data_IF_905097144532
#
_entry.id   IF_905097144532
#
_cell.length_a   1.000
_cell.length_b   1.000
_cell.length_c   1.000
_cell.angle_alpha   90.00
_cell.angle_beta   90.00
_cell.angle_gamma   90.00
#
_symmetry.space_group_name_H-M   'P 1'
#
loop_
_entity.id
_entity.type
_entity.pdbx_description
1 polymer ?
#
# COMPACT_ATOMS: atom_id res chain seq x y z
N UNK A 1 -0.52 43.17 2.97
CA UNK A 1 -0.13 41.77 3.26
C UNK A 1 -0.48 40.85 4.10
N UNK A 2 -0.98 39.94 4.23
CA UNK A 2 -0.87 38.27 4.77
C UNK A 2 0.23 37.90 4.79
N UNK A 3 1.25 37.85 5.31
CA UNK A 3 2.42 36.74 5.32
C UNK A 3 1.99 35.47 5.76
N UNK A 4 2.34 34.78 5.08
CA UNK A 4 2.14 32.82 5.45
C UNK A 4 0.77 32.54 4.88
N UNK A 5 -0.17 33.20 3.98
CA UNK A 5 -0.78 32.44 2.73
C UNK A 5 -0.33 31.78 1.98
N UNK A 6 -0.37 30.14 1.89
CA UNK A 6 0.21 29.37 0.47
C UNK A 6 -0.79 29.90 -0.58
N UNK A 7 -2.05 30.51 -0.31
CA UNK A 7 -2.79 30.90 -1.71
C UNK A 7 -2.71 32.41 -2.04
N UNK A 8 -1.95 33.07 -1.55
CA UNK A 8 -2.03 34.26 -2.06
C UNK A 8 -1.24 34.71 -3.52
N UNK A 9 -2.20 34.97 -4.06
CA UNK A 9 -2.07 35.65 -5.68
C UNK A 9 -0.55 36.95 -5.92
N UNK A 10 -0.19 37.52 -4.78
CA UNK A 10 0.91 38.54 -4.27
C UNK A 10 2.41 37.78 -4.36
N UNK A 11 2.60 37.04 -4.60
CA UNK A 11 4.07 36.35 -4.52
C UNK A 11 4.75 37.11 -5.52
N UNK A 12 6.38 37.84 -5.62
CA UNK A 12 6.97 37.87 -6.23
C UNK A 12 7.30 36.50 -7.67
N UNK A 13 7.75 36.75 -8.60
CA UNK A 13 8.09 36.32 -9.64
C UNK A 13 8.99 34.90 -9.51
N UNK A 14 10.39 35.29 -8.60
CA UNK A 14 11.07 34.25 -8.52
C UNK A 14 10.64 33.66 -7.25
N UNK A 15 9.96 33.46 -6.68
CA UNK A 15 9.15 32.57 -5.62
C UNK A 15 8.78 31.56 -6.52
N UNK A 16 7.57 31.83 -8.04
CA UNK A 16 6.74 30.88 -8.47
C UNK A 16 8.01 30.16 -9.40
N UNK A 17 9.25 30.56 -10.02
CA UNK A 17 10.11 30.25 -10.68
C UNK A 17 11.05 29.43 -9.27
N UNK A 18 10.90 29.27 -8.48
CA UNK A 18 11.47 28.29 -7.42
C UNK A 18 10.34 27.37 -7.49
N UNK A 19 9.31 27.55 -7.14
CA UNK A 19 8.23 26.58 -6.85
C UNK A 19 8.08 25.74 -7.93
N UNK A 20 7.98 26.44 -9.27
CA UNK A 20 8.15 25.57 -10.59
C UNK A 20 9.71 24.08 -10.99
N UNK A 21 10.50 24.89 -10.11
CA UNK A 21 11.14 24.33 -10.23
C UNK A 21 11.23 22.92 -8.94
N UNK A 22 10.37 22.82 -8.42
CA UNK A 22 9.93 21.56 -7.05
C UNK A 22 9.51 20.35 -8.05
N UNK A 23 9.75 19.40 -7.49
CA UNK A 23 9.71 17.39 -8.06
C UNK A 23 7.65 17.58 -8.04
N UNK A 24 7.18 18.29 -7.10
CA UNK A 24 5.92 18.29 -6.99
C UNK A 24 4.95 18.18 -7.92
N UNK A 25 4.54 17.07 -8.08
CA UNK A 25 3.66 16.52 -8.88
C UNK A 25 4.63 15.77 -10.44
N UNK A 26 5.85 15.08 -9.95
CA UNK A 26 6.64 14.61 -11.17
C UNK A 26 6.87 13.14 -11.00
N UNK A 27 6.66 12.96 -9.84
CA UNK A 27 6.77 11.43 -9.09
C UNK A 27 6.23 10.23 -9.77
N UNK A 28 6.99 8.96 -10.54
CA UNK A 28 6.15 8.03 -10.88
C UNK A 28 5.06 7.89 -9.93
N UNK A 29 4.99 7.86 -8.84
CA UNK A 29 3.79 7.39 -7.83
C UNK A 29 3.05 8.78 -7.59
N UNK A 30 3.03 9.93 -8.24
CA UNK A 30 2.43 11.25 -7.84
C UNK A 30 0.78 10.94 -7.97
N UNK A 31 0.29 10.08 -9.19
CA UNK A 31 -0.94 9.75 -9.75
C UNK A 31 -1.49 8.79 -8.47
N UNK A 32 -0.79 7.82 -8.00
CA UNK A 32 -1.04 7.17 -6.84
C UNK A 32 -1.26 7.83 -5.42
N UNK A 33 -0.52 9.19 -4.56
CA UNK A 33 -0.56 10.04 -3.68
C UNK A 33 -1.73 10.91 -4.40
N UNK A 34 -2.15 11.16 -6.07
CA UNK A 34 -3.24 12.15 -5.74
C UNK A 34 -4.44 11.36 -5.50
N UNK A 35 -4.69 10.06 -5.95
CA UNK A 35 -5.85 9.21 -5.55
C UNK A 35 -5.73 8.89 -3.89
N UNK A 36 -4.86 8.65 -2.98
CA UNK A 36 -4.52 8.23 -1.69
C UNK A 36 -4.72 9.27 -1.26
N UNK A 37 -4.95 10.37 -1.67
CA UNK A 37 -5.23 12.37 -1.28
C UNK A 37 -6.38 12.40 -1.31
N UNK A 38 -7.13 12.10 -2.70
CA UNK A 38 -8.45 12.08 -2.96
C UNK A 38 -9.41 11.51 -2.13
N UNK A 39 -9.04 10.17 -1.38
CA UNK A 39 -9.85 9.52 -0.20
C UNK A 39 -9.65 10.06 0.98
N UNK A 40 -9.21 11.03 1.64
CA UNK A 40 -8.98 11.97 2.81
C UNK A 40 -8.88 10.65 3.58
N UNK A 41 -8.16 9.43 3.48
CA UNK A 41 -8.06 8.95 4.67
C UNK A 41 -7.57 9.29 5.92
N UNK A 42 -6.83 10.61 5.27
CA UNK A 42 -6.12 11.46 6.59
C UNK A 42 -7.15 12.16 7.57
N UNK A 43 -8.06 12.68 7.05
CA UNK A 43 -9.65 13.31 7.83
C UNK A 43 -10.40 12.41 8.81
N UNK A 44 -10.60 11.25 7.96
CA UNK A 44 -11.89 10.31 8.46
C UNK A 44 -10.88 9.31 9.07
N UNK A 45 -9.66 8.85 9.44
CA UNK A 45 -8.84 8.01 9.89
C UNK A 45 -7.43 8.19 10.60
N UNK A 46 -6.57 8.82 10.14
CA UNK A 46 -5.64 8.96 10.89
C UNK A 46 -5.57 10.42 11.89
N UNK A 47 -6.91 11.50 11.61
CA UNK A 47 -6.47 12.56 12.62
C UNK A 47 -7.02 12.28 13.88
N UNK A 48 -7.64 11.12 14.19
CA UNK A 48 -7.74 10.76 15.96
C UNK A 48 -7.06 9.62 16.35
N UNK A 49 -6.36 9.47 17.24
CA UNK A 49 -5.61 8.39 17.87
C UNK A 49 -6.70 7.23 17.90
N UNK A 50 -7.30 6.54 18.13
CA UNK A 50 -8.05 6.18 18.66
C UNK A 50 -8.63 5.30 17.12
N UNK A 51 -9.18 5.91 16.19
CA UNK A 51 -8.97 5.64 14.69
C UNK A 51 -7.90 5.15 13.73
N UNK A 52 -6.87 6.05 14.13
CA UNK A 52 -5.72 5.34 13.57
C UNK A 52 -5.18 4.22 14.48
N UNK A 53 -5.33 4.08 15.26
CA UNK A 53 -4.91 2.93 15.56
C UNK A 53 -5.82 1.42 15.96
N UNK A 54 -7.13 1.52 15.66
CA UNK A 54 -7.60 0.32 15.00
C UNK A 54 -7.36 0.00 13.55
N UNK A 55 -7.06 1.19 12.76
CA UNK A 55 -6.71 1.21 11.52
C UNK A 55 -5.38 0.25 11.03
N UNK A 56 -4.66 0.75 11.76
CA UNK A 56 -3.47 0.47 11.63
C UNK A 56 -3.30 -1.36 11.82
N UNK A 57 -3.63 -1.68 13.16
CA UNK A 57 -3.69 -3.11 13.34
C UNK A 57 -4.58 -4.01 12.54
N UNK A 58 -6.19 -3.38 12.24
CA UNK A 58 -7.35 -3.94 11.56
C UNK A 58 -6.23 -4.09 9.97
N UNK A 59 -5.83 -3.04 9.60
CA UNK A 59 -4.79 -3.01 8.54
C UNK A 59 -3.20 -4.25 8.67
N UNK A 60 -2.51 -4.31 9.48
CA UNK A 60 -2.03 -5.20 9.69
C UNK A 60 -2.38 -5.78 9.68
N UNK A 61 -3.27 -6.88 10.19
CA UNK A 61 -3.62 -7.69 10.34
C UNK A 61 -4.27 -8.85 9.03
N UNK A 62 -5.14 -8.07 7.92
CA UNK A 62 -5.24 -8.37 7.06
C UNK A 62 -4.23 -8.15 6.26
N UNK A 63 -3.20 -7.44 6.19
CA UNK A 63 -2.17 -7.45 4.87
C UNK A 63 -1.13 -8.34 5.26
N UNK A 64 -0.98 -8.89 6.29
CA UNK A 64 -0.04 -10.47 7.25
C UNK A 64 -0.93 -11.37 6.25
N UNK A 65 -2.32 -11.31 6.47
CA UNK A 65 -2.75 -12.97 6.33
C UNK A 65 -2.77 -12.77 4.85
N UNK A 66 -3.23 -11.54 3.69
CA UNK A 66 -2.94 -11.81 2.48
C UNK A 66 -1.88 -11.86 1.79
N UNK A 67 -0.73 -11.18 2.57
CA UNK A 67 0.91 -11.86 2.17
C UNK A 67 0.93 -12.94 2.23
N UNK A 68 0.89 -13.74 3.47
CA UNK A 68 0.64 -14.78 3.73
C UNK A 68 0.51 -16.01 2.79
N UNK A 69 -1.21 -15.74 2.15
CA UNK A 69 -1.70 -16.37 1.29
C UNK A 69 -1.28 -16.22 0.33
N UNK A 70 -0.89 -15.13 -0.64
CA UNK A 70 -0.56 -14.72 -2.03
C UNK A 70 1.22 -15.40 -1.59
N UNK A 71 1.97 -15.32 -0.90
CA UNK A 71 3.25 -16.19 -0.95
C UNK A 71 3.24 -17.31 -1.11
N UNK A 72 2.43 -17.96 -0.09
CA UNK A 72 2.24 -19.89 -0.09
C UNK A 72 1.69 -20.04 -1.41
N UNK A 73 0.77 -19.42 -1.85
CA UNK A 73 0.20 -19.86 -2.90
C UNK A 73 0.78 -19.60 -4.50
N UNK A 74 1.56 -18.18 -5.03
CA UNK A 74 2.89 -18.35 -5.35
C UNK A 74 4.21 -19.47 -5.26
N UNK A 75 4.21 -19.50 -4.26
CA UNK A 75 5.49 -20.90 -4.39
C UNK A 75 4.48 -22.58 -4.35
N UNK A 76 3.67 -22.55 -3.90
CA UNK A 76 2.90 -23.91 -4.21
C UNK A 76 3.09 -24.09 -5.71
N UNK A 77 2.81 -23.00 -6.39
CA UNK A 77 2.68 -22.70 -7.49
C UNK A 77 4.08 -23.37 -8.64
N UNK A 78 4.85 -22.37 -7.97
CA UNK A 78 6.20 -23.19 -8.49
C UNK A 78 6.78 -24.79 -8.24
N UNK A 79 6.54 -25.02 -7.09
CA UNK A 79 6.80 -26.59 -6.63
C UNK A 79 5.61 -27.66 -6.67
N UNK A 80 4.79 -27.22 -7.88
CA UNK A 80 3.63 -27.87 -8.39
C UNK A 80 4.46 -29.74 -8.48
N UNK A 81 4.02 -30.77 -8.10
CA UNK A 81 4.22 -31.94 -8.25
C UNK A 81 5.40 -32.52 -6.94
N UNK A 82 6.43 -31.41 -6.44
CA UNK A 82 7.25 -31.65 -5.53
C UNK A 82 6.53 -31.73 -4.24
N UNK A 83 5.14 -31.10 -3.68
CA UNK A 83 4.58 -31.07 -2.59
C UNK A 83 4.24 -32.03 -2.35
N UNK A 84 3.80 -32.61 -0.90
CA UNK A 84 3.40 -33.78 -0.63
C UNK A 84 2.07 -33.84 -0.29
N UNK A 85 1.23 -32.74 -0.95
CA UNK A 85 0.16 -32.48 -1.52
C UNK A 85 -0.12 -33.23 -2.65
N UNK A 86 0.57 -33.22 -3.33
CA UNK A 86 1.18 -33.51 -5.09
C UNK A 86 1.28 -34.66 -5.76
N UNK A 87 1.87 -35.59 -4.41
CA UNK A 87 2.80 -36.87 -4.06
C UNK A 87 0.95 -37.77 -3.26
N UNK A 88 0.06 -38.09 -4.06
CA UNK A 88 -0.91 -38.98 -3.04
C UNK A 88 -0.31 -40.18 -3.02
N UNK A 89 0.10 -40.71 -1.46
CA UNK A 89 0.66 -41.83 -0.86
C UNK A 89 -0.80 -43.09 -1.36
N UNK A 90 -0.06 -43.79 -2.64
CA UNK A 90 -0.72 -45.16 -3.15
C UNK A 90 -0.13 -46.12 -1.79
N UNK A 91 -1.43 -46.81 -0.88
CA UNK A 91 -1.62 -47.59 -0.24
C UNK A 91 -0.92 -48.88 -0.98
N UNK A 92 0.03 -49.76 -0.49
CA UNK A 92 0.90 -50.58 -0.92
C UNK A 92 -0.16 -51.95 -1.19
N UNK A 93 -0.43 -52.96 -2.01
CA UNK A 93 -1.66 -53.59 -2.17
C UNK A 93 -0.79 -54.98 -1.02
N UNK A 94 -2.19 -55.01 -0.12
CA UNK A 94 -1.73 -56.31 0.60
C UNK A 94 -1.42 -57.76 -0.30
N UNK A 95 -0.30 -58.14 -0.39
CA UNK A 95 -0.14 -59.50 -0.71
C UNK A 95 -0.40 -60.62 0.08
N UNK A 96 -1.50 -61.23 -0.54
CA UNK A 96 -2.75 -62.30 0.03
C UNK A 96 -1.64 -63.91 -0.09
#
# INVERSE_FOLDING_TARGET
MVFGSPFSDTYPAFIWKILGKSRKGKDIFNPFFVALNKTKIYDHVLKYNNRYWLFVVTTGCISSYFWGVFFNNFWKKINKGKLYIDCPYTYPVEED
#
